data_IF_795754141950
#
_entry.id   IF_795754141950
#
_cell.length_a   1.000
_cell.length_b   1.000
_cell.length_c   1.000
_cell.angle_alpha   90.00
_cell.angle_beta   90.00
_cell.angle_gamma   90.00
#
_symmetry.space_group_name_H-M   'P 1'
#
loop_
_entity.id
_entity.type
_entity.pdbx_description
1 polymer ?
#
# COMPACT_ATOMS: atom_id res chain seq x y z
N UNK A 1 -16.04 28.04 -15.16
CA UNK A 1 -16.33 26.81 -14.70
C UNK A 1 -14.82 26.71 -15.92
N UNK A 2 -13.95 27.79 -16.17
CA UNK A 2 -13.03 28.06 -17.59
C UNK A 2 -11.94 27.46 -17.24
N UNK A 3 -11.29 27.48 -15.32
CA UNK A 3 -10.56 27.07 -14.91
C UNK A 3 -10.13 25.73 -15.19
N UNK A 4 -10.87 24.77 -15.92
CA UNK A 4 -10.69 23.67 -15.20
C UNK A 4 -10.39 23.07 -16.65
N UNK A 5 -9.95 21.77 -17.07
CA UNK A 5 -9.23 21.01 -17.86
C UNK A 5 -10.70 20.41 -18.37
N UNK A 6 -11.21 20.68 -20.20
CA UNK A 6 -12.40 20.38 -20.40
C UNK A 6 -12.11 19.68 -21.93
N UNK A 7 -13.05 19.53 -22.83
CA UNK A 7 -13.07 19.56 -24.33
C UNK A 7 -14.37 20.22 -24.48
N UNK A 8 -14.06 20.76 -26.22
CA UNK A 8 -15.62 21.29 -26.13
C UNK A 8 -16.94 20.76 -26.66
N UNK A 9 -17.88 21.16 -25.94
CA UNK A 9 -19.18 20.76 -26.31
C UNK A 9 -19.29 19.58 -27.40
N UNK A 10 -19.95 18.42 -26.77
CA UNK A 10 -19.82 17.53 -27.90
C UNK A 10 -21.67 16.88 -27.16
N UNK A 11 -22.51 16.83 -28.38
CA UNK A 11 -23.86 16.14 -28.33
C UNK A 11 -23.55 14.48 -27.76
N UNK A 12 -22.25 13.77 -27.91
CA UNK A 12 -21.94 12.78 -27.57
C UNK A 12 -20.39 12.65 -27.33
N UNK A 13 -20.17 13.03 -26.20
CA UNK A 13 -19.01 12.97 -25.48
C UNK A 13 -18.76 11.56 -25.43
N UNK A 14 -17.39 11.59 -25.84
CA UNK A 14 -16.77 10.27 -25.29
C UNK A 14 -16.06 9.97 -23.54
N UNK A 15 -16.50 9.82 -22.99
CA UNK A 15 -16.08 9.94 -21.17
C UNK A 15 -14.64 10.32 -21.15
N UNK A 16 -13.94 8.92 -21.88
CA UNK A 16 -12.43 8.78 -21.41
C UNK A 16 -11.73 9.59 -22.12
N UNK A 17 -12.39 10.42 -23.21
CA UNK A 17 -11.70 11.70 -23.46
C UNK A 17 -12.01 12.80 -23.23
N UNK A 18 -12.69 13.00 -22.14
CA UNK A 18 -12.42 14.00 -21.34
C UNK A 18 -11.78 13.87 -20.37
N UNK A 19 -11.14 15.14 -20.47
CA UNK A 19 -9.64 15.06 -19.45
C UNK A 19 -10.17 15.49 -18.17
N UNK A 20 -9.79 14.88 -16.99
CA UNK A 20 -10.03 14.56 -15.39
C UNK A 20 -9.20 15.60 -14.68
N UNK A 21 -10.20 16.04 -14.11
CA UNK A 21 -9.80 16.71 -13.09
C UNK A 21 -10.06 16.34 -11.69
N UNK A 22 -8.80 16.15 -10.49
CA UNK A 22 -8.89 15.34 -9.44
C UNK A 22 -8.80 16.51 -8.57
N UNK A 23 -9.39 15.39 -7.55
CA UNK A 23 -10.07 16.36 -6.32
C UNK A 23 -9.55 15.23 -5.10
N UNK A 24 -8.67 15.65 -4.18
CA UNK A 24 -8.66 15.08 -2.94
C UNK A 24 -9.88 15.26 -1.53
N UNK A 25 -10.18 14.81 -0.62
CA UNK A 25 -10.83 14.98 0.58
C UNK A 25 -10.24 16.47 1.24
N UNK A 26 -9.23 17.17 0.87
CA UNK A 26 -8.71 18.01 1.52
C UNK A 26 -9.35 19.14 0.29
N UNK A 27 -9.81 18.68 -0.48
CA UNK A 27 -10.78 19.65 -1.73
C UNK A 27 -12.12 19.66 -1.97
N UNK A 28 -12.59 18.94 -0.73
CA UNK A 28 -14.03 18.36 -0.71
C UNK A 28 -15.22 19.67 -0.75
N UNK A 29 -14.62 21.09 -0.39
CA UNK A 29 -15.29 21.84 -0.28
C UNK A 29 -15.69 22.70 -1.70
N UNK A 30 -14.87 22.21 -2.24
CA UNK A 30 -14.61 23.16 -3.38
C UNK A 30 -15.26 22.05 -4.88
N UNK A 31 -14.96 20.52 -4.44
CA UNK A 31 -15.50 19.25 -5.33
C UNK A 31 -17.59 19.70 -5.26
N UNK A 32 -18.00 19.84 -3.77
CA UNK A 32 -19.28 19.93 -3.17
C UNK A 32 -19.91 21.35 -4.29
N UNK A 33 -19.02 22.21 -4.00
CA UNK A 33 -19.37 23.54 -4.92
C UNK A 33 -19.85 23.31 -6.21
N UNK A 34 -19.04 22.84 -7.08
CA UNK A 34 -19.16 22.03 -8.31
C UNK A 34 -20.34 21.37 -8.75
N UNK A 35 -20.53 20.55 -7.61
CA UNK A 35 -21.26 19.64 -7.99
C UNK A 35 -22.99 20.41 -7.50
N UNK A 36 -22.88 21.30 -6.06
CA UNK A 36 -24.36 21.70 -5.79
C UNK A 36 -24.37 22.62 -7.14
N UNK A 37 -23.12 23.70 -7.77
CA UNK A 37 -23.89 24.41 -8.91
C UNK A 37 -24.62 23.70 -10.24
N UNK A 38 -23.89 22.36 -10.42
CA UNK A 38 -24.50 21.30 -11.53
C UNK A 38 -25.58 20.92 -11.43
N UNK A 39 -25.98 20.91 -10.13
CA UNK A 39 -27.69 19.83 -9.26
C UNK A 39 -28.64 21.48 -9.68
N UNK A 40 -28.10 22.09 -8.76
CA UNK A 40 -28.99 23.30 -9.25
C UNK A 40 -29.23 23.93 -10.99
N UNK A 41 -28.43 23.65 -11.84
CA UNK A 41 -28.47 24.47 -13.21
C UNK A 41 -28.72 23.51 -14.49
N UNK A 42 -28.14 21.90 -14.06
CA UNK A 42 -28.48 21.12 -15.01
C UNK A 42 -29.22 20.25 -15.28
N UNK A 43 -29.47 18.95 -16.21
CA UNK A 43 -30.29 18.16 -15.63
C UNK A 43 -29.54 16.70 -15.41
N UNK A 44 -29.46 16.22 -14.63
CA UNK A 44 -29.18 14.61 -13.96
C UNK A 44 -29.71 13.84 -14.82
N UNK A 45 -28.79 13.17 -15.65
CA UNK A 45 -28.73 12.34 -16.58
C UNK A 45 -28.19 10.68 -16.13
N UNK A 46 -29.28 9.51 -15.97
CA UNK A 46 -28.29 8.53 -15.14
C UNK A 46 -27.69 7.35 -16.48
N UNK A 47 -26.98 6.68 -15.72
CA UNK A 47 -25.84 5.97 -16.85
C UNK A 47 -27.07 4.74 -17.43
N UNK A 48 -26.37 4.31 -18.61
CA UNK A 48 -26.62 3.54 -19.35
C UNK A 48 -26.01 1.78 -18.25
N UNK A 49 -26.46 0.99 -18.40
CA UNK A 49 -25.76 -0.59 -17.53
C UNK A 49 -24.41 -0.67 -18.15
N UNK A 50 -23.84 -0.33 -18.59
CA UNK A 50 -22.66 -0.06 -18.69
C UNK A 50 -21.78 1.12 -18.25
N UNK A 51 -22.19 1.80 -17.31
CA UNK A 51 -21.76 3.05 -17.03
C UNK A 51 -21.42 4.51 -18.18
N UNK A 52 -21.73 4.47 -19.45
CA UNK A 52 -21.46 5.08 -20.17
C UNK A 52 -22.48 6.07 -20.21
N UNK A 53 -22.78 7.32 -21.27
CA UNK A 53 -23.46 8.16 -21.28
C UNK A 53 -25.03 8.09 -21.98
N UNK A 54 -25.69 8.01 -21.41
CA UNK A 54 -27.15 7.94 -22.49
C UNK A 54 -27.28 8.69 -24.00
N UNK A 55 -28.00 7.74 -24.56
CA UNK A 55 -27.95 8.02 -25.88
C UNK A 55 -29.22 8.61 -26.36
N UNK A 56 -29.98 8.69 -25.61
CA UNK A 56 -31.44 8.92 -26.00
C UNK A 56 -31.54 10.85 -26.52
N UNK A 57 -32.08 10.81 -27.77
CA UNK A 57 -31.74 12.62 -28.18
C UNK A 57 -32.42 13.10 -27.69
N UNK A 58 -34.11 13.06 -26.73
CA UNK A 58 -34.53 14.21 -26.17
C UNK A 58 -33.50 14.35 -24.27
N UNK A 59 -32.43 14.05 -24.31
CA UNK A 59 -32.18 14.21 -22.96
C UNK A 59 -30.75 15.31 -23.39
N UNK A 60 -30.60 14.64 -24.80
CA UNK A 60 -28.97 15.62 -25.26
C UNK A 60 -28.65 16.56 -25.72
N UNK A 61 -30.01 17.13 -25.55
CA UNK A 61 -30.12 18.87 -26.09
C UNK A 61 -29.98 20.00 -24.64
N UNK A 62 -30.17 19.26 -23.64
CA UNK A 62 -29.66 19.93 -22.37
C UNK A 62 -28.47 20.39 -21.85
N UNK A 63 -28.07 21.15 -21.28
CA UNK A 63 -26.85 21.01 -20.56
C UNK A 63 -27.36 20.18 -19.00
N UNK A 64 -26.45 19.41 -18.85
CA UNK A 64 -26.58 17.75 -17.96
C UNK A 64 -25.10 17.79 -17.53
N UNK A 65 -25.61 16.54 -16.40
CA UNK A 65 -24.64 15.88 -15.36
C UNK A 65 -24.99 14.53 -14.90
N UNK A 66 -23.74 14.14 -14.72
CA UNK A 66 -23.93 12.94 -14.13
C UNK A 66 -23.01 12.28 -13.20
N UNK A 67 -23.67 11.23 -12.33
CA UNK A 67 -22.16 10.82 -10.98
C UNK A 67 -22.29 9.29 -11.24
N UNK A 68 -21.66 9.08 -10.68
CA UNK A 68 -20.15 8.20 -10.78
C UNK A 68 -19.85 7.48 -9.67
N UNK A 69 -20.72 6.82 -8.32
CA UNK A 69 -20.59 6.38 -7.10
C UNK A 69 -19.52 5.19 -7.05
N UNK A 70 -18.62 4.61 -6.86
CA UNK A 70 -17.94 3.48 -6.07
C UNK A 70 -17.49 3.82 -4.86
N UNK A 71 -16.71 2.93 -4.51
CA UNK A 71 -16.52 2.45 -3.18
C UNK A 71 -15.59 3.53 -2.54
N UNK A 72 -14.78 4.43 -2.94
CA UNK A 72 -13.48 4.99 -2.75
C UNK A 72 -13.34 6.14 -3.55
N UNK A 73 -14.07 6.17 -4.75
CA UNK A 73 -14.40 7.43 -5.63
C UNK A 73 -15.55 7.90 -5.79
N UNK A 74 -15.72 9.14 -6.28
CA UNK A 74 -16.62 10.10 -6.73
C UNK A 74 -16.37 10.46 -7.74
N UNK A 75 -17.22 10.30 -9.19
CA UNK A 75 -16.93 11.17 -10.50
C UNK A 75 -18.18 12.11 -11.02
N UNK A 76 -17.71 13.06 -11.48
CA UNK A 76 -18.71 14.02 -11.81
C UNK A 76 -18.66 14.78 -13.17
N UNK A 77 -19.57 14.29 -13.70
CA UNK A 77 -19.29 14.18 -15.10
C UNK A 77 -20.31 16.13 -16.33
N UNK A 78 -20.23 16.42 -16.36
CA UNK A 78 -20.90 17.73 -16.66
C UNK A 78 -20.68 18.11 -18.41
N UNK A 79 -22.07 18.44 -19.09
CA UNK A 79 -21.88 18.79 -20.63
C UNK A 79 -22.58 19.58 -20.09
N UNK A 80 -22.21 20.82 -20.79
CA UNK A 80 -22.99 22.15 -21.16
C UNK A 80 -22.43 23.10 -21.89
N UNK A 81 -22.66 23.89 -22.75
CA UNK A 81 -22.15 24.87 -23.53
C UNK A 81 -20.78 25.73 -23.66
N UNK A 82 -20.42 25.50 -22.44
CA UNK A 82 -19.24 26.21 -22.18
C UNK A 82 -17.80 24.95 -22.61
N UNK A 83 -18.67 23.78 -22.27
CA UNK A 83 -17.94 22.45 -22.63
C UNK A 83 -17.93 20.85 -21.92
N UNK A 84 -17.35 20.02 -22.12
CA UNK A 84 -17.51 18.74 -20.98
C UNK A 84 -16.73 19.00 -19.92
N UNK A 85 -16.99 18.75 -18.75
CA UNK A 85 -16.28 18.59 -17.71
C UNK A 85 -16.25 17.18 -17.20
N UNK A 86 -14.68 16.46 -16.65
CA UNK A 86 -14.81 15.90 -15.32
C UNK A 86 -14.12 16.01 -14.40
N UNK A 87 -14.92 15.30 -13.38
CA UNK A 87 -14.11 15.90 -12.08
C UNK A 87 -14.24 14.50 -11.17
N UNK A 88 -13.12 14.11 -10.41
CA UNK A 88 -13.03 12.77 -9.58
C UNK A 88 -12.79 13.15 -8.53
N UNK A 89 -13.34 12.89 -7.28
CA UNK A 89 -12.86 13.32 -6.12
C UNK A 89 -12.57 11.71 -5.74
N UNK A 90 -11.64 11.22 -4.75
CA UNK A 90 -10.82 10.21 -4.91
C UNK A 90 -10.29 10.62 -3.47
N UNK A 91 -9.62 8.97 -2.91
CA UNK A 91 -8.64 9.15 -1.89
C UNK A 91 -7.25 10.17 -2.31
N UNK A 92 -6.19 10.27 -1.80
CA UNK A 92 -5.08 10.76 -2.62
C UNK A 92 -4.49 9.10 -3.56
N UNK A 93 -4.00 9.88 -4.62
CA UNK A 93 -3.90 9.23 -5.67
C UNK A 93 -2.95 8.20 -5.29
N UNK A 94 -2.87 6.62 -5.50
CA UNK A 94 -1.91 6.03 -5.23
C UNK A 94 -0.51 6.77 -6.21
N UNK A 95 0.19 6.53 -4.84
CA UNK A 95 1.66 7.14 -5.87
C UNK A 95 2.21 6.24 -7.08
N UNK A 96 2.66 6.91 -8.31
CA UNK A 96 2.17 5.88 -9.48
C UNK A 96 3.50 4.61 -9.63
N UNK A 97 3.93 4.55 -8.31
CA UNK A 97 4.80 3.25 -8.19
C UNK A 97 4.52 2.39 -6.50
N UNK A 98 2.74 2.50 -6.26
CA UNK A 98 2.12 1.66 -5.25
C UNK A 98 1.54 0.27 -6.46
N UNK A 99 1.95 -0.71 -5.73
CA UNK A 99 1.17 -2.16 -6.54
C UNK A 99 0.44 -2.66 -5.20
N UNK A 100 -0.02 -3.35 -5.41
CA UNK A 100 -1.38 -4.01 -4.62
C UNK A 100 -0.40 -5.20 -4.09
N UNK A 101 -0.60 -5.79 -2.63
CA UNK A 101 -0.10 -7.15 -2.12
C UNK A 101 -0.73 -8.58 -3.12
N UNK A 102 -1.41 -8.51 -3.73
CA UNK A 102 -1.61 -9.17 -5.13
C UNK A 102 -1.02 -9.53 -5.96
N UNK A 103 -0.14 -8.12 -6.82
CA UNK A 103 0.50 -8.21 -7.73
C UNK A 103 2.08 -8.02 -6.82
N UNK A 104 2.31 -7.68 -6.13
CA UNK A 104 3.52 -8.21 -4.85
C UNK A 104 3.41 -9.56 -4.73
N UNK A 105 2.90 -10.18 -4.51
CA UNK A 105 2.86 -11.52 -4.64
C UNK A 105 3.57 -12.14 -5.80
N UNK A 106 2.64 -12.16 -6.95
CA UNK A 106 2.87 -12.32 -8.36
C UNK A 106 3.99 -11.89 -8.56
N UNK A 107 4.53 -11.22 -8.52
CA UNK A 107 6.03 -10.81 -8.85
C UNK A 107 7.17 -11.64 -8.17
N UNK A 108 6.91 -11.72 -6.44
CA UNK A 108 7.56 -13.00 -5.80
C UNK A 108 7.59 -14.03 -6.63
N UNK A 109 6.60 -14.61 -6.83
CA UNK A 109 6.37 -15.70 -7.48
C UNK A 109 7.07 -15.55 -9.29
N UNK A 110 7.29 -14.80 -9.73
CA UNK A 110 7.86 -14.70 -10.91
C UNK A 110 9.57 -14.45 -10.61
N UNK A 111 9.78 -14.47 -9.63
CA UNK A 111 10.90 -14.33 -8.91
C UNK A 111 11.21 -15.87 -8.59
N UNK A 112 10.51 -16.44 -7.71
CA UNK A 112 10.64 -17.95 -7.45
C UNK A 112 11.37 -19.02 -8.79
N UNK A 113 9.84 -18.64 -9.77
CA UNK A 113 10.20 -19.45 -11.08
C UNK A 113 11.63 -18.72 -12.00
N UNK A 114 12.12 -18.29 -11.56
CA UNK A 114 13.52 -17.53 -11.87
C UNK A 114 14.69 -18.60 -11.43
N UNK A 115 14.26 -18.44 -9.97
CA UNK A 115 15.52 -19.26 -8.86
C UNK A 115 14.90 -20.55 -8.95
N UNK A 116 14.02 -21.16 -9.90
CA UNK A 116 13.79 -22.60 -9.80
C UNK A 116 13.26 -23.14 -8.26
N UNK A 117 12.74 -22.09 -7.34
CA UNK A 117 12.32 -22.28 -6.24
C UNK A 117 10.38 -22.92 -6.15
N UNK A 118 10.26 -24.01 -5.79
CA UNK A 118 9.22 -24.41 -6.01
C UNK A 118 8.06 -23.77 -4.77
N UNK A 119 7.44 -22.71 -4.73
CA UNK A 119 7.29 -21.91 -3.72
C UNK A 119 5.85 -22.31 -3.00
N UNK A 120 5.09 -23.66 -4.02
CA UNK A 120 3.87 -24.57 -3.26
C UNK A 120 4.73 -25.32 -1.92
N UNK A 121 6.40 -25.50 -1.56
CA UNK A 121 6.39 -25.83 -0.59
C UNK A 121 6.19 -25.52 0.66
N UNK A 122 5.79 -24.22 0.84
CA UNK A 122 6.00 -23.29 1.82
C UNK A 122 4.32 -23.30 2.07
N UNK A 123 3.31 -23.56 0.85
CA UNK A 123 1.85 -23.39 0.73
C UNK A 123 0.62 -24.28 1.84
N UNK A 124 0.15 -23.79 2.63
CA UNK A 124 -0.74 -24.35 3.85
C UNK A 124 -2.57 -24.71 3.26
N UNK A 125 -2.79 -25.47 3.32
CA UNK A 125 -4.71 -25.29 2.91
C UNK A 125 -5.09 -24.54 4.03
N UNK A 126 -6.24 -24.22 3.40
CA UNK A 126 -6.72 -22.89 4.14
C UNK A 126 -7.46 -22.75 5.71
N UNK A 127 -7.58 -23.88 5.81
CA UNK A 127 -7.81 -23.68 7.26
C UNK A 127 -6.94 -24.00 8.05
N UNK A 128 -5.84 -25.04 8.33
CA UNK A 128 -4.48 -24.63 8.65
C UNK A 128 -4.29 -23.09 8.69
N UNK A 129 -4.23 -22.75 7.38
CA UNK A 129 -3.35 -21.24 7.41
C UNK A 129 -4.33 -20.33 7.94
N UNK A 130 -5.21 -20.34 8.40
CA UNK A 130 -6.62 -19.52 9.17
C UNK A 130 -5.62 -19.89 10.51
N UNK A 131 -5.64 -21.06 11.31
CA UNK A 131 -5.43 -20.90 12.22
C UNK A 131 -3.84 -20.34 12.62
N UNK A 132 -3.19 -20.68 11.44
CA UNK A 132 -1.70 -19.80 11.81
C UNK A 132 -1.78 -18.13 11.92
N UNK A 133 -2.68 -17.76 11.19
CA UNK A 133 -2.70 -16.45 10.85
C UNK A 133 -3.34 -16.20 12.34
N UNK A 134 -3.74 -16.34 13.22
CA UNK A 134 -4.42 -16.53 14.65
C UNK A 134 -3.20 -16.36 15.52
N UNK A 135 -2.00 -16.81 15.41
CA UNK A 135 -0.81 -16.90 15.57
C UNK A 135 0.04 -15.57 15.50
N UNK A 136 -0.38 -15.08 14.44
CA UNK A 136 0.73 -13.84 14.19
C UNK A 136 0.54 -12.64 14.72
N UNK A 137 1.64 -12.30 15.62
CA UNK A 137 1.62 -11.17 16.44
C UNK A 137 1.23 -9.88 15.88
N UNK A 138 0.98 -8.80 16.31
CA UNK A 138 0.83 -7.70 16.00
C UNK A 138 2.22 -6.70 15.93
N UNK A 139 2.45 -5.91 15.04
CA UNK A 139 3.80 -5.81 15.08
C UNK A 139 4.61 -4.74 16.30
N UNK A 140 5.79 -4.88 16.81
CA UNK A 140 5.57 -4.17 18.18
C UNK A 140 6.02 -2.51 17.96
N UNK A 141 4.98 -2.34 17.52
CA UNK A 141 4.60 -0.62 18.06
C UNK A 141 4.41 -0.25 19.32
N UNK A 142 5.30 0.21 20.00
CA UNK A 142 5.09 0.43 21.45
C UNK A 142 6.23 2.24 22.08
N UNK A 143 5.24 2.97 22.83
CA UNK A 143 6.29 4.09 23.74
C UNK A 143 6.68 3.02 24.87
N UNK A 144 7.70 3.13 24.67
CA UNK A 144 8.91 2.18 25.90
C UNK A 144 9.17 2.86 27.29
N UNK A 145 9.07 4.11 27.21
CA UNK A 145 9.29 5.17 28.39
C UNK A 145 8.19 6.19 28.00
N UNK A 146 7.21 5.88 28.94
CA UNK A 146 6.20 7.10 29.20
C UNK A 146 6.20 7.95 29.77
N UNK A 147 7.24 8.53 30.41
CA UNK A 147 8.05 9.60 31.50
C UNK A 147 8.24 10.59 30.11
N UNK A 148 8.83 10.00 28.92
CA UNK A 148 9.47 10.94 28.06
C UNK A 148 8.43 11.37 27.20
N UNK A 149 7.43 11.19 27.19
CA UNK A 149 6.01 11.52 26.54
C UNK A 149 6.04 12.94 26.56
N UNK A 150 5.90 13.80 25.62
CA UNK A 150 5.13 15.34 25.44
C UNK A 150 7.01 15.71 25.87
N UNK A 151 7.89 15.27 26.33
CA UNK A 151 9.12 15.90 25.89
C UNK A 151 10.35 15.87 24.58
N UNK A 152 10.60 16.84 24.75
CA UNK A 152 12.16 17.43 23.81
C UNK A 152 13.01 16.37 24.61
N UNK A 153 14.07 15.73 23.45
CA UNK A 153 15.17 14.36 23.89
C UNK A 153 15.86 14.89 22.91
N UNK A 154 16.98 14.97 23.35
CA UNK A 154 18.06 15.45 22.48
C UNK A 154 18.75 14.42 22.12
N UNK A 155 20.05 13.96 21.95
CA UNK A 155 21.16 13.10 21.50
C UNK A 155 20.14 11.29 21.09
N UNK A 156 19.05 11.35 20.27
CA UNK A 156 18.15 10.33 19.66
C UNK A 156 18.92 10.01 18.83
N UNK A 157 19.07 8.66 18.66
CA UNK A 157 19.42 7.68 17.37
C UNK A 157 17.86 6.51 16.90
N UNK A 158 18.07 6.07 16.25
CA UNK A 158 17.27 4.99 15.69
C UNK A 158 18.03 4.18 14.90
N UNK A 159 17.99 2.88 14.97
CA UNK A 159 18.30 1.92 14.28
C UNK A 159 16.93 1.44 13.39
N UNK A 160 17.58 1.22 12.25
CA UNK A 160 16.22 1.09 11.48
C UNK A 160 17.12 -0.66 10.44
N UNK A 161 15.59 -1.48 10.79
CA UNK A 161 16.07 -2.79 10.29
C UNK A 161 15.83 -2.55 8.42
N UNK A 162 16.42 -2.59 7.82
CA UNK A 162 16.12 -2.82 6.15
C UNK A 162 15.23 -4.00 6.01
N UNK A 163 14.62 -3.93 5.08
CA UNK A 163 13.32 -5.03 4.91
C UNK A 163 13.68 -6.15 5.93
N UNK A 164 13.39 -6.27 7.36
CA UNK A 164 13.26 -6.81 8.41
C UNK A 164 12.59 -8.13 8.30
N UNK A 165 11.23 -8.04 7.35
CA UNK A 165 10.05 -9.34 6.83
C UNK A 165 11.04 -10.41 6.02
N UNK A 166 11.84 -9.43 4.78
CA UNK A 166 12.30 -10.78 3.97
C UNK A 166 13.18 -11.20 5.06
N UNK A 167 14.35 -10.45 5.53
CA UNK A 167 15.43 -11.13 6.23
C UNK A 167 15.10 -12.30 7.30
N UNK A 168 13.96 -12.09 7.83
CA UNK A 168 13.43 -13.19 8.99
C UNK A 168 13.15 -14.13 8.07
N UNK A 169 12.66 -14.15 6.86
CA UNK A 169 12.62 -15.27 6.38
C UNK A 169 13.63 -15.20 5.63
N UNK A 170 14.54 -15.29 5.02
CA UNK A 170 15.67 -15.54 4.64
C UNK A 170 16.59 -16.35 5.92
N UNK A 171 16.82 -15.80 6.62
CA UNK A 171 17.03 -16.75 8.18
C UNK A 171 16.49 -18.10 8.33
N UNK A 172 15.23 -18.07 8.54
CA UNK A 172 14.85 -19.59 8.35
C UNK A 172 14.45 -19.85 6.97
N UNK A 173 14.60 -19.67 5.71
CA UNK A 173 14.75 -20.40 4.61
C UNK A 173 15.84 -19.99 3.77
N UNK A 174 17.07 -20.14 4.00
CA UNK A 174 18.19 -19.77 3.76
C UNK A 174 18.08 -19.94 1.98
N UNK A 175 17.46 -20.75 1.51
CA UNK A 175 17.25 -20.87 -0.25
C UNK A 175 16.06 -19.79 -0.94
N UNK A 176 15.56 -18.87 -0.01
CA UNK A 176 15.20 -17.89 -0.67
C UNK A 176 15.89 -16.71 -0.77
N UNK A 177 17.22 -16.88 -0.19
CA UNK A 177 17.90 -15.79 0.01
C UNK A 177 18.49 -15.01 -1.00
N UNK A 178 18.97 -15.64 -1.99
CA UNK A 178 19.73 -14.90 -3.64
C UNK A 178 18.15 -14.15 -4.24
N UNK A 179 17.15 -14.87 -4.31
CA UNK A 179 16.12 -14.12 -4.85
C UNK A 179 15.92 -13.07 -3.76
N UNK A 180 15.72 -13.27 -3.11
CA UNK A 180 15.13 -11.82 -1.67
C UNK A 180 16.01 -10.56 -1.79
N UNK A 181 17.61 -10.74 -2.07
CA UNK A 181 18.97 -10.08 -2.32
C UNK A 181 18.49 -9.38 -3.58
N UNK A 182 18.55 -9.96 -4.50
CA UNK A 182 17.74 -9.74 -6.03
C UNK A 182 17.01 -8.67 -5.83
N UNK A 183 15.41 -8.98 -5.21
CA UNK A 183 14.40 -8.17 -5.13
C UNK A 183 15.33 -6.33 -4.30
N UNK A 184 15.54 -6.79 -3.27
CA UNK A 184 16.61 -6.11 -2.59
C UNK A 184 17.03 -4.77 -3.39
N UNK A 185 18.13 -5.29 -3.98
CA UNK A 185 19.17 -5.03 -4.52
C UNK A 185 18.41 -3.71 -5.70
N UNK A 186 17.79 -4.02 -6.45
CA UNK A 186 16.56 -3.98 -7.48
C UNK A 186 15.87 -2.12 -6.76
N UNK A 187 15.86 -2.26 -5.65
CA UNK A 187 15.41 -0.98 -4.70
C UNK A 187 16.05 0.20 -5.01
N UNK A 188 17.52 0.24 -5.94
CA UNK A 188 17.89 1.40 -6.50
C UNK A 188 17.44 1.66 -7.58
N UNK A 189 17.06 0.60 -8.50
CA UNK A 189 16.56 1.51 -9.48
C UNK A 189 14.61 1.64 -9.82
N UNK A 190 14.05 1.18 -8.44
CA UNK A 190 12.74 1.44 -7.87
C UNK A 190 12.81 1.16 -6.67
N UNK A 191 12.81 2.44 -5.49
CA UNK A 191 12.36 1.76 -4.01
C UNK A 191 11.43 1.61 -3.93
N UNK A 192 10.02 2.62 -4.78
CA UNK A 192 8.95 2.14 -4.29
C UNK A 192 8.66 1.06 -4.53
N UNK A 193 8.49 0.57 -6.34
CA UNK A 193 7.93 -0.90 -6.28
C UNK A 193 9.01 -1.65 -5.77
N UNK A 194 9.79 -2.13 -5.79
CA UNK A 194 10.58 -2.84 -5.34
C UNK A 194 10.34 -3.27 -3.78
N UNK A 195 10.24 -1.56 -2.79
CA UNK A 195 9.76 -2.31 -1.73
C UNK A 195 8.62 -3.09 -1.14
N UNK A 196 7.33 -2.47 -2.26
CA UNK A 196 6.08 -2.82 -1.90
C UNK A 196 5.98 -4.47 -2.64
N UNK A 197 7.01 -4.54 -3.50
CA UNK A 197 6.86 -6.10 -3.43
C UNK A 197 7.45 -7.21 -2.31
N UNK A 198 8.21 -6.58 -1.45
CA UNK A 198 9.07 -6.96 -0.40
C UNK A 198 8.33 -7.12 0.98
N UNK A 199 7.54 -5.75 1.13
CA UNK A 199 6.41 -5.76 2.30
C UNK A 199 4.90 -6.04 1.92
N UNK A 200 4.30 -5.71 0.69
CA UNK A 200 2.86 -5.97 0.56
C UNK A 200 2.40 -8.01 0.64
N UNK A 201 3.49 -7.94 -0.42
CA UNK A 201 3.65 -9.87 -0.07
C UNK A 201 3.26 -10.46 0.86
N UNK A 202 3.76 -10.26 1.91
CA UNK A 202 3.94 -10.29 3.21
C UNK A 202 1.98 -10.51 4.26
N UNK A 203 1.47 -9.46 3.08
CA UNK A 203 0.32 -8.98 4.29
C UNK A 203 -1.18 -9.73 2.76
N UNK A 204 -0.71 -9.72 1.65
CA UNK A 204 -1.07 -10.37 0.93
C UNK A 204 -1.18 -12.14 1.46
N UNK A 205 0.17 -12.75 1.67
CA UNK A 205 -0.06 -13.82 2.02
C UNK A 205 -0.88 -14.15 3.39
N UNK A 206 -0.68 -13.61 4.19
CA UNK A 206 -1.65 -13.71 5.94
C UNK A 206 -3.51 -13.36 5.05
N UNK A 207 -3.69 -12.87 4.02
CA UNK A 207 -5.09 -12.35 3.41
C UNK A 207 -5.85 -13.44 3.25
N UNK A 208 -7.46 -13.48 3.15
CA UNK A 208 -8.62 -14.32 2.62
C UNK A 208 -8.23 -14.17 0.89
N UNK A 209 -7.35 -13.30 0.20
CA UNK A 209 -7.45 -13.31 -0.61
C UNK A 209 -6.18 -13.13 -1.53
N UNK A 210 -5.10 -13.84 -0.84
CA UNK A 210 -3.82 -14.43 -1.09
C UNK A 210 -4.35 -15.13 -2.69
N UNK A 211 -3.01 -14.75 -3.65
CA UNK A 211 -3.26 -15.35 -4.90
C UNK A 211 -3.04 -16.49 -4.57
N UNK A 212 -3.22 -17.25 -5.66
CA UNK A 212 -2.83 -18.51 -5.36
C UNK A 212 -1.08 -18.89 -6.40
N UNK A 213 0.06 -19.85 -5.81
CA UNK A 213 0.92 -19.78 -6.57
C UNK A 213 1.19 -20.71 -8.11
N UNK A 214 0.21 -21.72 -7.94
CA UNK A 214 0.12 -22.12 -9.10
C UNK A 214 -0.57 -21.76 -9.81
N UNK A 215 -2.00 -21.45 -9.61
CA UNK A 215 -2.85 -20.57 -10.60
C UNK A 215 -2.64 -18.70 -11.24
N UNK A 216 -1.83 -18.33 -10.33
CA UNK A 216 -1.75 -16.92 -10.43
C UNK A 216 -2.84 -15.65 -10.56
N UNK A 217 -4.04 -16.28 -10.47
CA UNK A 217 -5.57 -15.79 -10.59
C UNK A 217 -6.32 -16.28 -9.67
N UNK A 218 -6.11 -17.39 -9.02
CA UNK A 218 -7.46 -18.11 -8.09
C UNK A 218 -6.95 -16.89 -6.85
N UNK A 219 -8.07 -17.28 -5.89
CA UNK A 219 -7.49 -17.26 -4.28
C UNK A 219 -7.48 -18.08 -3.55
N UNK A 220 -6.16 -18.42 -2.68
CA UNK A 220 -6.41 -19.35 -1.63
C UNK A 220 -6.40 -18.96 -0.04
N UNK A 221 -6.95 -18.62 0.51
CA UNK A 221 -6.99 -17.90 2.13
C UNK A 221 -6.14 -18.40 2.24
N UNK A 222 -5.09 -17.43 3.33
CA UNK A 222 -4.19 -17.64 3.96
C UNK A 222 -2.98 -18.71 3.53
N UNK A 223 -3.12 -19.00 1.85
CA UNK A 223 -2.13 -19.59 1.49
C UNK A 223 -0.95 -19.67 2.15
N UNK A 224 0.26 -19.07 2.54
CA UNK A 224 1.54 -18.39 3.17
C UNK A 224 1.41 -17.84 4.27
N UNK A 225 0.78 -18.36 5.06
CA UNK A 225 0.34 -17.61 6.45
C UNK A 225 1.87 -17.99 7.28
N UNK A 226 2.21 -18.94 6.95
CA UNK A 226 3.20 -19.47 7.82
C UNK A 226 4.83 -18.28 7.71
N UNK A 227 4.66 -18.40 6.34
CA UNK A 227 5.69 -17.16 5.69
C UNK A 227 5.97 -15.51 6.26
N UNK A 228 4.34 -15.29 6.85
CA UNK A 228 3.95 -13.84 7.02
C UNK A 228 3.92 -14.04 8.68
N UNK A 229 3.80 -15.04 9.17
CA UNK A 229 4.00 -15.67 11.02
C UNK A 229 5.95 -15.52 11.03
N UNK A 230 6.86 -15.94 10.32
CA UNK A 230 8.00 -16.54 10.16
C UNK A 230 8.39 -14.92 10.03
N UNK A 231 8.09 -14.18 8.91
CA UNK A 231 8.43 -12.45 9.04
C UNK A 231 8.19 -11.79 10.09
N UNK A 232 7.03 -11.41 10.38
CA UNK A 232 6.40 -10.80 11.55
C UNK A 232 6.76 -10.81 12.76
N UNK A 233 6.37 -12.47 13.41
CA UNK A 233 7.01 -12.89 14.76
C UNK A 233 8.74 -12.41 14.93
N UNK A 234 9.48 -13.12 13.66
CA UNK A 234 10.91 -13.11 13.66
C UNK A 234 11.46 -11.98 13.61
N UNK A 235 10.55 -10.77 13.59
CA UNK A 235 11.02 -9.32 13.41
C UNK A 235 10.69 -8.37 14.93
N UNK A 236 9.78 -8.83 15.50
CA UNK A 236 9.22 -8.72 16.72
C UNK A 236 10.26 -9.42 17.26
N UNK A 237 10.84 -10.04 17.43
CA UNK A 237 11.85 -11.33 18.30
C UNK A 237 13.07 -10.14 17.78
N UNK A 238 13.65 -9.96 17.10
CA UNK A 238 14.61 -8.68 17.07
C UNK A 238 15.18 -8.04 17.28
N UNK A 239 13.26 -7.41 17.44
CA UNK A 239 13.54 -5.74 18.11
C UNK A 239 13.55 -6.09 20.15
N UNK A 240 12.89 -6.93 20.04
CA UNK A 240 12.72 -7.35 21.19
C UNK A 240 14.17 -7.81 22.22
N UNK A 241 14.96 -8.23 21.30
CA UNK A 241 16.60 -8.58 21.12
C UNK A 241 17.43 -7.49 21.08
N UNK A 242 17.43 -6.84 20.45
CA UNK A 242 18.18 -5.29 20.16
C UNK A 242 17.93 -4.52 21.18
N UNK A 243 16.33 -4.29 21.75
CA UNK A 243 16.14 -3.60 22.70
C UNK A 243 16.64 -4.00 24.19
N UNK A 244 17.02 -5.57 24.37
CA UNK A 244 18.20 -5.83 25.64
C UNK A 244 19.51 -5.55 25.33
N UNK A 245 20.34 -5.60 24.68
CA UNK A 245 21.38 -5.11 23.35
C UNK A 245 22.03 -3.84 24.25
N UNK A 246 21.18 -3.00 23.59
CA UNK A 246 20.26 -1.54 24.56
C UNK A 246 20.72 -1.05 25.36
N UNK A 247 19.75 -2.36 26.28
CA UNK A 247 20.17 -1.50 27.59
C UNK A 247 21.02 -2.25 28.31
N UNK A 248 21.75 -3.25 27.99
CA UNK A 248 23.08 -3.92 28.33
C UNK A 248 24.06 -2.82 28.27
N UNK A 249 24.61 -1.91 26.75
CA UNK A 249 24.95 -0.95 26.67
C UNK A 249 24.49 -0.03 26.83
N UNK A 250 24.34 0.22 28.09
CA UNK A 250 23.67 1.58 29.07
C UNK A 250 22.81 2.39 28.42
N UNK A 251 22.16 2.16 26.68
CA UNK A 251 21.41 2.87 26.35
C UNK A 251 19.81 2.76 26.61
N UNK A 252 19.19 3.94 26.26
CA UNK A 252 17.69 3.75 26.81
C UNK A 252 16.32 3.89 25.50
N UNK A 253 15.87 2.78 25.47
CA UNK A 253 15.21 2.57 24.37
C UNK A 253 14.14 3.25 24.77
N UNK A 254 13.36 4.00 23.47
CA UNK A 254 12.53 5.31 24.26
C UNK A 254 11.01 4.75 23.28
N UNK A 255 10.97 4.12 21.81
CA UNK A 255 10.07 3.66 21.02
C UNK A 255 10.52 3.02 20.58
N UNK A 256 9.34 2.20 20.03
CA UNK A 256 9.49 0.82 18.34
C UNK A 256 8.30 1.34 17.68
N UNK A 257 8.97 0.95 16.30
CA UNK A 257 8.04 0.85 15.68
C UNK A 257 7.78 -0.43 14.86
N UNK A 258 7.49 -0.73 13.84
CA UNK A 258 7.46 -2.49 12.98
C UNK A 258 9.17 -2.93 13.00
N UNK A 259 9.81 -2.10 12.67
CA UNK A 259 10.92 -2.27 12.24
C UNK A 259 12.23 -1.37 12.65
N UNK A 260 12.23 -0.81 13.82
CA UNK A 260 12.63 0.38 14.18
C UNK A 260 13.02 0.66 15.72
N UNK A 261 13.56 0.88 16.19
CA UNK A 261 13.72 1.55 17.52
C UNK A 261 14.58 3.06 17.79
N UNK A 262 13.85 3.74 18.42
CA UNK A 262 14.60 5.02 19.02
C UNK A 262 15.07 4.71 20.24
N UNK A 263 16.09 5.41 20.67
CA UNK A 263 16.63 4.75 21.42
C UNK A 263 17.77 6.27 21.95
N UNK A 264 17.58 6.52 23.46
CA UNK A 264 18.92 7.92 24.08
C UNK A 264 20.01 7.20 24.54
N UNK A 265 21.14 7.98 24.44
CA UNK A 265 22.78 7.81 24.41
C UNK A 265 23.43 9.01 24.22
N UNK A 266 23.92 9.07 25.82
CA UNK A 266 24.91 9.90 25.59
C UNK A 266 26.18 9.61 25.26
N UNK A 267 26.59 8.76 24.40
CA UNK A 267 27.81 7.84 24.24
C UNK A 267 28.04 7.81 22.61
N UNK A 268 26.96 8.34 22.03
CA UNK A 268 26.69 8.20 20.60
C UNK A 268 25.99 7.10 20.27
N UNK A 269 25.70 6.93 18.57
CA UNK A 269 25.18 5.88 17.95
C UNK A 269 25.41 4.60 18.62
N UNK A 270 24.71 3.62 18.77
CA UNK A 270 25.10 2.12 18.27
C UNK A 270 25.60 1.72 17.19
N UNK A 271 26.42 1.00 17.26
CA UNK A 271 27.24 0.33 16.12
C UNK A 271 27.72 -1.44 16.72
N UNK A 272 27.01 -2.32 15.64
CA UNK A 272 27.69 -3.67 15.92
C UNK A 272 28.22 -4.56 14.55
N UNK A 273 28.51 -5.22 14.58
CA UNK A 273 29.03 -6.37 13.65
C UNK A 273 27.62 -6.30 12.12
N UNK A 274 26.32 -6.31 12.85
CA UNK A 274 25.41 -6.11 11.78
C UNK A 274 25.19 -5.15 11.09
N UNK A 275 25.69 -4.09 11.55
CA UNK A 275 25.67 -3.07 10.68
C UNK A 275 25.61 -3.03 9.11
N UNK A 276 24.89 -2.22 7.91
CA UNK A 276 25.14 -2.40 6.77
C UNK A 276 23.87 -1.63 5.98
N UNK A 277 24.50 -2.01 4.09
CA UNK A 277 23.44 -1.79 3.62
C UNK A 277 22.53 -3.03 3.18
N UNK A 278 23.04 -4.65 3.21
CA UNK A 278 22.45 -5.89 2.90
C UNK A 278 21.28 -6.01 3.36
N UNK A 279 20.49 -6.63 3.05
CA UNK A 279 19.39 -7.14 3.81
C UNK A 279 19.32 -7.95 4.89
N UNK A 280 18.72 -7.36 5.95
CA UNK A 280 18.50 -7.77 7.43
C UNK A 280 19.60 -7.18 7.94
N UNK A 281 20.55 -6.16 7.83
CA UNK A 281 21.28 -5.44 8.55
C UNK A 281 20.85 -3.59 8.44
#
# INVERSE_FOLDING_TARGET
MEKYKHIKYQLKPNKNKIPINHFTFEDLDEFNSIYKYARDHYKLVKHTQSQGISTKISERLHERYFVVKGNQRFELVIICNSGCYRFLLQNKKKEDNEITGQEACKQIYKFADKYNIDFNRYSNDSDTGKDIKTEIESPHIQVLQKLMLDKVIHHVYHIDFKSSYASRICEAHPELKDMYTEIYSKRKENDGYYKHILTNSIGCWQSPYCVDYTTRYKSVPFQFANLAKTAINGTRAKIEEKIKQLKKKGMVPLLTNTDGIWYYSDHGAYHDSEEGNQLGN
#
